data_IF_804936865720
#
_entry.id   IF_804936865720
#
_cell.length_a   1.000
_cell.length_b   1.000
_cell.length_c   1.000
_cell.angle_alpha   90.00
_cell.angle_beta   90.00
_cell.angle_gamma   90.00
#
_symmetry.space_group_name_H-M   'P 1'
#
loop_
_entity.id
_entity.type
_entity.pdbx_description
1 polymer ?
#
# COMPACT_ATOMS: atom_id res chain seq x y z
N UNK A 1 27.42 26.15 -3.50
CA UNK A 1 26.91 25.32 -2.56
C UNK A 1 25.71 24.59 -3.41
N UNK A 2 26.07 23.64 -4.20
CA UNK A 2 24.82 23.02 -4.55
C UNK A 2 24.58 21.85 -3.78
N UNK A 3 23.48 22.35 -3.24
CA UNK A 3 22.52 22.15 -2.48
C UNK A 3 21.60 20.52 -3.27
N UNK A 4 22.13 19.64 -3.16
CA UNK A 4 21.74 18.53 -4.09
C UNK A 4 20.14 18.26 -3.41
N UNK A 5 19.20 18.38 -4.62
CA UNK A 5 17.75 18.57 -4.19
C UNK A 5 17.63 17.12 -4.92
N UNK A 6 17.86 16.30 -3.63
CA UNK A 6 17.65 15.28 -3.49
C UNK A 6 16.14 15.17 -3.26
N UNK A 7 14.86 15.32 -4.27
CA UNK A 7 13.83 14.99 -4.46
C UNK A 7 13.28 14.10 -3.43
N UNK A 8 12.83 14.55 -2.01
CA UNK A 8 12.64 13.78 -0.89
C UNK A 8 11.33 12.96 -1.73
N UNK A 9 11.65 11.90 -2.25
CA UNK A 9 10.68 10.74 -2.72
C UNK A 9 9.77 10.43 -1.51
N UNK A 10 7.90 10.63 -1.70
CA UNK A 10 7.43 10.58 -0.76
C UNK A 10 6.52 9.19 -1.37
N UNK A 11 6.58 8.23 -0.28
CA UNK A 11 6.07 6.88 -0.68
C UNK A 11 4.76 7.32 -0.92
N UNK A 12 4.00 8.45 -0.87
CA UNK A 12 2.80 8.55 -1.78
C UNK A 12 2.77 8.83 -3.29
N UNK A 13 3.98 8.84 -3.80
CA UNK A 13 4.62 9.33 -5.30
C UNK A 13 5.03 7.70 -5.76
N UNK A 14 5.19 6.62 -4.95
CA UNK A 14 5.46 5.34 -5.40
C UNK A 14 4.21 4.80 -6.53
N UNK A 15 4.94 4.40 -7.46
CA UNK A 15 4.27 3.26 -8.40
C UNK A 15 2.64 2.56 -7.47
N UNK A 16 1.83 2.39 -8.00
CA UNK A 16 1.06 1.93 -7.80
C UNK A 16 1.15 0.13 -7.13
N UNK A 17 1.84 -0.44 -9.05
CA UNK A 17 2.01 -1.77 -8.29
C UNK A 17 3.39 -2.09 -7.27
N UNK A 18 4.04 -1.63 -6.88
CA UNK A 18 4.91 -1.53 -6.04
C UNK A 18 4.86 -1.13 -4.87
N UNK A 19 4.09 -0.45 -4.65
CA UNK A 19 2.88 -0.60 -3.07
C UNK A 19 1.97 -1.63 -2.78
N UNK A 20 1.75 -2.59 -4.11
CA UNK A 20 0.98 -3.99 -4.13
C UNK A 20 2.21 -4.69 -3.74
N UNK A 21 3.25 -4.98 -4.22
CA UNK A 21 4.37 -6.02 -3.81
C UNK A 21 4.89 -5.61 -2.65
N UNK A 22 4.78 -4.17 -1.80
CA UNK A 22 5.36 -4.23 -0.81
C UNK A 22 3.80 -4.60 0.31
N UNK A 23 2.55 -4.68 -0.24
CA UNK A 23 1.32 -4.45 0.40
C UNK A 23 1.18 -6.00 0.86
N UNK A 24 1.98 -6.72 -0.49
CA UNK A 24 1.66 -8.52 -0.16
C UNK A 24 2.93 -9.04 1.32
N UNK A 25 3.32 -7.90 1.60
CA UNK A 25 4.27 -8.74 2.67
C UNK A 25 3.31 -8.17 4.26
N UNK A 26 2.22 -7.74 4.11
CA UNK A 26 1.19 -7.66 5.15
C UNK A 26 0.39 -8.28 5.29
N UNK A 27 -0.16 -8.78 7.09
CA UNK A 27 -1.19 -9.85 7.24
C UNK A 27 -2.66 -8.88 6.31
N UNK A 28 -3.49 -9.68 6.20
CA UNK A 28 -4.80 -9.43 5.81
C UNK A 28 -5.47 -8.09 6.76
N UNK A 29 -5.05 -8.46 8.31
CA UNK A 29 -5.78 -7.50 9.27
C UNK A 29 -5.01 -5.84 9.04
N UNK A 30 -3.78 -5.99 8.91
CA UNK A 30 -2.80 -4.55 8.81
C UNK A 30 -4.03 -3.94 7.06
N UNK A 31 -3.91 -5.02 6.35
CA UNK A 31 -4.33 -4.65 5.34
C UNK A 31 -6.15 -3.85 4.93
N UNK A 32 -6.63 -4.55 5.47
CA UNK A 32 -8.14 -3.81 5.75
C UNK A 32 -8.04 -2.88 7.02
N UNK A 33 -7.21 -2.89 7.63
CA UNK A 33 -7.50 -1.90 9.04
C UNK A 33 -6.54 -0.60 8.79
N UNK A 34 -5.15 -0.46 8.34
CA UNK A 34 -4.25 0.54 8.96
C UNK A 34 -3.63 0.66 7.37
N UNK A 35 -3.26 0.27 6.99
CA UNK A 35 -2.86 0.56 5.40
C UNK A 35 -3.90 1.15 4.46
N UNK A 36 -4.72 1.33 4.52
CA UNK A 36 -5.85 1.55 3.80
C UNK A 36 -6.31 3.49 4.23
N UNK A 37 -5.84 3.61 5.34
CA UNK A 37 -5.96 4.60 6.50
C UNK A 37 -4.85 6.05 5.90
N UNK A 38 -3.74 5.53 5.96
CA UNK A 38 -2.42 6.24 5.77
C UNK A 38 -3.11 7.12 4.64
N UNK A 39 -3.23 7.11 3.47
CA UNK A 39 -3.11 7.87 1.97
C UNK A 39 -4.17 8.09 1.20
N UNK A 40 -4.57 8.39 0.08
CA UNK A 40 -5.44 7.85 -0.75
C UNK A 40 -4.93 6.79 -1.85
N UNK A 41 -3.24 6.92 -1.93
CA UNK A 41 -2.33 6.51 -2.79
C UNK A 41 -2.53 5.09 -2.61
N UNK A 42 -2.73 4.52 -1.24
CA UNK A 42 -2.08 3.62 -0.72
C UNK A 42 -3.43 3.00 -0.33
N UNK A 43 -4.71 3.49 -0.04
CA UNK A 43 -6.22 2.99 -0.41
C UNK A 43 -6.32 2.36 -1.75
N UNK A 44 -5.83 3.13 -2.63
CA UNK A 44 -5.73 2.78 -3.92
C UNK A 44 -5.14 1.55 -4.33
N UNK A 45 -4.25 1.39 -3.84
CA UNK A 45 -3.14 0.22 -4.23
C UNK A 45 -4.02 -1.06 -3.11
N UNK A 46 -4.33 -0.97 -1.68
CA UNK A 46 -4.94 -1.89 -1.05
C UNK A 46 -6.62 -2.09 -2.04
N UNK A 47 -6.83 -1.90 -2.54
CA UNK A 47 -8.03 -1.86 -3.65
C UNK A 47 -7.16 -3.13 -4.92
N UNK A 48 -6.20 -3.23 -5.10
CA UNK A 48 -5.75 -4.30 -6.11
C UNK A 48 -6.09 -5.88 -5.47
N UNK A 49 -6.73 -6.72 -6.88
CA UNK A 49 -7.44 -8.02 -6.66
C UNK A 49 -6.01 -8.72 -6.24
N UNK A 50 -4.43 -8.54 -6.47
CA UNK A 50 -3.19 -9.64 -6.49
C UNK A 50 -3.14 -9.52 -4.88
N UNK A 51 -4.07 -8.53 -3.89
CA UNK A 51 -3.72 -8.71 -2.65
C UNK A 51 -4.74 -9.91 -1.45
N UNK A 52 -5.65 -9.54 -1.73
CA UNK A 52 -7.00 -10.53 -1.53
C UNK A 52 -7.20 -11.83 -2.34
N UNK A 53 -6.35 -12.69 -1.43
CA UNK A 53 -6.43 -14.27 -1.93
C UNK A 53 -7.79 -14.44 -1.41
N UNK A 54 -8.43 -15.93 -1.79
CA UNK A 54 -9.56 -16.11 -1.19
C UNK A 54 -9.87 -15.81 0.08
N UNK A 55 -10.55 -14.80 0.35
CA UNK A 55 -10.87 -14.24 1.41
C UNK A 55 -11.90 -14.53 1.85
N UNK A 56 -11.90 -15.83 3.54
CA UNK A 56 -12.91 -16.36 3.40
C UNK A 56 -13.65 -15.55 4.84
N UNK A 57 -14.81 -14.58 4.52
CA UNK A 57 -15.49 -14.10 5.30
C UNK A 57 -16.79 -14.61 6.65
N UNK A 58 -16.66 -15.80 6.30
CA UNK A 58 -17.28 -16.71 7.54
C UNK A 58 -17.19 -16.82 8.83
N UNK A 59 -15.40 -16.42 8.76
CA UNK A 59 -15.11 -16.41 10.18
C UNK A 59 -15.02 -14.78 10.87
N UNK A 60 -15.46 -14.03 9.96
CA UNK A 60 -15.81 -12.41 10.46
C UNK A 60 -16.55 -12.51 11.44
#
# INVERSE_FOLDING_TARGET
MEEGNSLVRRWEDLNIPMLVKIFQLFDLSQLISVIPQICPAWQSACSDQCLWKTLDLSVM
#
